data_IF_638559757556
#
_entry.id   IF_638559757556
#
_cell.length_a   1.000
_cell.length_b   1.000
_cell.length_c   1.000
_cell.angle_alpha   90.00
_cell.angle_beta   90.00
_cell.angle_gamma   90.00
#
_symmetry.space_group_name_H-M   'P 1'
#
loop_
_entity.id
_entity.type
_entity.pdbx_description
1 polymer ?
#
# COMPACT_ATOMS: atom_id res chain seq x y z
N UNK A 1 36.13 7.62 16.74
CA UNK A 1 34.96 7.88 15.60
C UNK A 1 35.37 7.32 14.11
N UNK A 2 35.51 5.78 14.47
CA UNK A 2 36.08 5.27 12.67
C UNK A 2 34.79 4.70 11.88
N UNK A 3 34.38 6.03 11.19
CA UNK A 3 33.26 5.71 10.42
C UNK A 3 33.20 4.58 9.06
N UNK A 4 32.59 3.63 9.20
CA UNK A 4 32.71 2.66 8.26
C UNK A 4 30.85 2.30 8.05
N UNK A 5 30.71 2.35 6.35
CA UNK A 5 29.52 2.23 5.87
C UNK A 5 29.14 1.15 4.76
N UNK A 6 28.41 0.75 4.74
CA UNK A 6 27.81 -0.88 3.86
C UNK A 6 26.75 -0.26 3.61
N UNK A 7 26.68 -0.02 2.29
CA UNK A 7 25.02 -0.20 1.78
C UNK A 7 24.49 -1.08 1.51
N UNK A 8 23.39 -1.31 1.62
CA UNK A 8 22.50 -2.44 1.13
C UNK A 8 21.82 -2.90 0.14
N UNK A 9 22.08 -4.18 -0.40
CA UNK A 9 21.69 -4.52 -1.66
C UNK A 9 20.32 -4.42 -2.23
N UNK A 10 19.57 -4.08 -3.33
CA UNK A 10 18.28 -3.97 -3.17
C UNK A 10 17.66 -5.28 -3.23
N UNK A 11 18.08 -6.57 -3.59
CA UNK A 11 17.68 -8.10 -3.75
C UNK A 11 18.37 -8.77 -2.13
N UNK A 12 18.92 -7.79 -1.52
CA UNK A 12 19.91 -8.14 -0.32
C UNK A 12 18.44 -8.34 0.92
N UNK A 13 18.98 -9.23 1.87
CA UNK A 13 17.82 -10.08 2.98
C UNK A 13 18.28 -9.12 4.25
N UNK A 14 17.55 -8.28 4.79
CA UNK A 14 17.99 -7.67 5.92
C UNK A 14 19.17 -7.95 7.33
N UNK A 15 18.24 -9.38 7.80
CA UNK A 15 19.39 -10.27 8.84
C UNK A 15 20.76 -10.89 7.82
N UNK A 16 20.50 -10.79 6.46
CA UNK A 16 22.13 -11.05 5.73
C UNK A 16 23.05 -9.82 5.76
N UNK A 17 22.38 -8.53 5.81
CA UNK A 17 23.32 -7.90 5.53
C UNK A 17 23.44 -7.15 6.56
N UNK A 18 22.85 -7.07 7.87
CA UNK A 18 23.58 -7.01 9.25
C UNK A 18 24.20 -8.09 9.72
N UNK A 19 24.04 -8.94 8.99
CA UNK A 19 25.51 -10.27 9.50
C UNK A 19 26.74 -9.55 8.92
N UNK A 20 26.82 -9.10 7.82
CA UNK A 20 27.80 -8.46 6.97
C UNK A 20 28.26 -7.68 7.44
N UNK A 21 27.24 -6.63 8.16
CA UNK A 21 28.24 -5.35 8.44
C UNK A 21 28.32 -5.57 10.28
N UNK A 22 28.02 -6.34 10.81
CA UNK A 22 28.55 -6.92 11.98
C UNK A 22 29.86 -7.45 12.17
N UNK A 23 30.08 -8.23 10.97
CA UNK A 23 31.55 -8.98 10.61
C UNK A 23 32.52 -8.17 10.09
N UNK A 24 32.22 -7.07 9.70
CA UNK A 24 32.92 -5.78 9.31
C UNK A 24 33.43 -5.41 10.13
N UNK A 25 32.25 -5.06 11.46
CA UNK A 25 32.79 -4.56 13.06
C UNK A 25 34.09 -5.30 13.33
N UNK A 26 33.56 -6.67 13.26
CA UNK A 26 34.64 -7.93 14.25
C UNK A 26 35.75 -7.48 13.81
N UNK A 27 36.05 -7.60 12.12
CA UNK A 27 37.10 -7.88 11.53
C UNK A 27 37.95 -6.06 12.18
N UNK A 28 37.22 -5.41 11.87
CA UNK A 28 37.98 -4.04 12.05
C UNK A 28 38.60 -3.88 13.65
N UNK A 29 37.98 -4.49 14.39
CA UNK A 29 38.18 -4.71 16.02
C UNK A 29 39.73 -5.47 15.87
N UNK A 30 39.20 -6.88 15.09
CA UNK A 30 40.68 -7.71 14.96
C UNK A 30 42.22 -6.53 14.45
N UNK A 31 41.72 -5.89 14.03
CA UNK A 31 42.96 -5.06 13.09
C UNK A 31 42.96 -3.92 14.28
N UNK A 32 42.59 -3.83 15.04
CA UNK A 32 42.75 -2.98 16.68
C UNK A 32 41.87 -1.58 16.36
N UNK A 33 41.22 -1.89 15.59
CA UNK A 33 40.48 -0.31 15.45
C UNK A 33 38.95 -0.79 16.04
N UNK A 34 39.55 0.39 17.49
CA UNK A 34 37.91 0.33 18.28
C UNK A 34 36.87 0.81 17.22
N UNK A 35 35.62 0.07 17.37
CA UNK A 35 34.10 0.17 16.85
C UNK A 35 33.28 0.77 17.89
N UNK A 36 33.02 1.92 18.33
CA UNK A 36 31.88 2.24 19.45
C UNK A 36 30.31 2.15 18.92
N UNK A 37 29.21 1.56 19.86
CA UNK A 37 28.20 1.18 19.53
C UNK A 37 27.96 2.62 18.08
N UNK A 38 27.99 3.79 18.99
CA UNK A 38 27.22 5.18 17.76
C UNK A 38 27.67 5.06 16.58
N UNK A 39 29.03 5.01 16.48
CA UNK A 39 30.21 4.31 14.37
C UNK A 39 28.96 3.04 14.52
N UNK A 40 28.58 1.83 14.79
CA UNK A 40 27.30 1.00 14.29
C UNK A 40 26.15 1.38 14.05
N UNK A 41 25.72 1.86 14.90
CA UNK A 41 24.45 2.67 14.88
C UNK A 41 24.59 3.47 13.29
N UNK A 42 24.96 4.66 13.40
CA UNK A 42 25.65 5.16 11.85
C UNK A 42 25.84 4.54 10.97
N UNK A 43 26.27 3.29 11.17
CA UNK A 43 26.67 2.58 9.34
C UNK A 43 25.29 1.69 9.29
N UNK A 44 24.44 1.33 10.74
CA UNK A 44 23.22 0.36 10.02
C UNK A 44 22.15 1.76 9.56
N UNK A 45 22.44 2.91 10.24
CA UNK A 45 21.42 4.02 9.63
C UNK A 45 21.82 4.74 7.95
N UNK A 46 23.26 4.84 7.45
CA UNK A 46 23.56 5.54 6.34
C UNK A 46 23.40 4.45 5.56
N UNK A 47 23.49 3.22 5.69
CA UNK A 47 23.58 2.32 4.30
C UNK A 47 22.49 1.87 3.99
N UNK A 48 20.86 2.30 4.35
CA UNK A 48 19.91 1.73 4.00
C UNK A 48 19.25 2.70 2.94
N UNK A 49 18.69 2.00 1.97
CA UNK A 49 17.55 2.73 0.73
C UNK A 49 16.69 3.43 1.13
N UNK A 50 16.16 4.08 -0.41
CA UNK A 50 15.13 5.17 -0.11
C UNK A 50 13.70 4.36 0.54
N UNK A 51 13.44 2.71 0.68
CA UNK A 51 12.41 2.16 1.16
C UNK A 51 12.50 2.39 2.53
N UNK A 52 13.43 2.48 3.08
CA UNK A 52 13.72 2.83 4.79
C UNK A 52 13.64 4.12 5.24
N UNK A 53 13.53 4.83 4.63
CA UNK A 53 13.95 6.69 4.93
C UNK A 53 12.63 6.80 6.27
N UNK A 54 11.29 6.49 5.78
CA UNK A 54 10.36 6.58 7.04
C UNK A 54 10.69 5.55 8.29
N UNK A 55 11.64 4.64 7.94
CA UNK A 55 11.79 3.68 8.68
C UNK A 55 12.96 5.20 10.08
N UNK A 56 14.26 5.45 9.39
CA UNK A 56 15.11 6.29 9.29
C UNK A 56 14.52 7.35 10.15
N UNK A 57 13.51 8.14 9.72
CA UNK A 57 13.23 9.43 10.40
C UNK A 57 12.53 9.09 12.11
N UNK A 58 11.87 7.42 11.93
CA UNK A 58 11.61 7.30 13.30
C UNK A 58 12.41 6.76 14.10
N UNK A 59 13.35 6.14 13.48
CA UNK A 59 14.72 6.55 14.80
C UNK A 59 15.03 7.34 14.94
N UNK A 60 15.21 8.50 14.15
CA UNK A 60 15.73 9.71 14.75
C UNK A 60 15.29 10.77 15.87
N UNK A 61 13.68 10.33 16.34
CA UNK A 61 12.70 10.54 17.02
C UNK A 61 12.94 9.51 18.79
N UNK A 62 13.97 9.14 18.17
CA UNK A 62 14.36 7.76 19.51
C UNK A 62 15.50 8.61 20.21
N UNK A 63 15.09 8.76 21.54
CA UNK A 63 16.19 9.78 22.62
C UNK A 63 17.78 8.89 22.17
N UNK A 64 18.54 9.72 21.95
CA UNK A 64 20.38 9.02 21.73
C UNK A 64 20.95 7.70 22.52
N UNK A 65 20.05 8.13 24.06
CA UNK A 65 20.53 7.15 25.13
C UNK A 65 19.79 5.39 24.73
N UNK A 66 18.72 5.45 23.92
CA UNK A 66 17.81 4.43 23.84
C UNK A 66 18.05 4.23 21.93
N UNK A 67 19.13 4.46 21.32
CA UNK A 67 19.44 4.58 20.29
C UNK A 67 20.61 3.23 20.19
N UNK A 68 20.21 2.02 20.36
CA UNK A 68 21.57 0.94 20.92
C UNK A 68 21.03 -0.05 19.23
N UNK A 69 22.13 -0.73 18.94
CA UNK A 69 22.29 -1.47 18.09
C UNK A 69 21.38 -2.34 17.80
N UNK A 70 21.27 -3.14 18.87
CA UNK A 70 20.02 -3.77 19.35
C UNK A 70 18.28 -3.12 18.74
N UNK A 71 18.29 -2.14 19.36
CA UNK A 71 16.93 -1.48 19.35
C UNK A 71 17.10 -1.32 17.89
N UNK A 72 17.69 -0.52 16.96
CA UNK A 72 17.58 -0.43 15.53
C UNK A 72 17.51 -1.49 14.54
N UNK A 73 18.37 -2.71 15.00
CA UNK A 73 18.50 -4.00 14.55
C UNK A 73 16.76 -4.65 14.57
N UNK A 74 16.45 -4.89 15.89
CA UNK A 74 14.99 -5.22 16.01
C UNK A 74 13.93 -4.46 15.51
N UNK A 75 13.97 -3.61 15.37
CA UNK A 75 12.98 -2.42 13.85
C UNK A 75 13.19 -2.44 12.87
N UNK A 76 14.66 -2.88 12.10
CA UNK A 76 14.99 -3.25 11.05
C UNK A 76 14.25 -4.02 10.20
N UNK A 77 14.43 -5.75 11.34
CA UNK A 77 13.99 -6.45 11.01
C UNK A 77 12.21 -6.31 10.87
N UNK A 78 11.82 -5.92 11.53
CA UNK A 78 10.29 -5.70 11.84
C UNK A 78 9.70 -4.92 10.46
N UNK A 79 10.49 -3.96 10.44
CA UNK A 79 10.44 -3.19 9.47
C UNK A 79 10.37 -4.32 7.37
N UNK A 80 11.05 -5.02 7.59
CA UNK A 80 11.81 -6.12 6.69
C UNK A 80 10.39 -7.03 6.49
N UNK A 81 9.93 -7.14 7.62
CA UNK A 81 8.50 -8.14 7.38
C UNK A 81 7.61 -7.77 6.85
N UNK A 82 7.32 -6.20 6.88
CA UNK A 82 6.43 -5.40 6.69
C UNK A 82 6.28 -5.12 5.31
N UNK A 83 7.84 -5.31 4.85
CA UNK A 83 7.79 -4.53 3.76
C UNK A 83 7.24 -5.97 2.51
N UNK A 84 7.34 -7.01 3.38
CA UNK A 84 6.98 -8.53 2.10
C UNK A 84 5.48 -8.42 2.59
N UNK A 85 4.76 -8.20 3.74
CA UNK A 85 3.23 -7.97 3.43
C UNK A 85 3.10 -6.80 2.64
N UNK A 86 3.16 -5.94 2.57
CA UNK A 86 2.76 -4.90 1.27
C UNK A 86 3.10 -5.19 0.19
N UNK A 87 4.00 -6.45 -0.33
CA UNK A 87 4.53 -6.20 -1.37
C UNK A 87 3.44 -7.53 -1.94
N UNK A 88 3.12 -8.64 -0.60
CA UNK A 88 1.98 -9.46 -0.93
C UNK A 88 0.45 -8.85 -1.24
N UNK A 89 0.41 -7.54 -0.24
CA UNK A 89 -0.94 -7.04 -0.30
C UNK A 89 -1.04 -6.10 -1.93
N UNK A 90 0.04 -5.53 -2.73
CA UNK A 90 0.07 -4.99 -3.42
C UNK A 90 -0.29 -5.72 -4.61
N UNK A 91 0.37 -7.10 -4.32
CA UNK A 91 -0.17 -8.65 -5.29
C UNK A 91 -1.34 -8.62 -4.90
N UNK A 92 -1.91 -8.87 -3.53
CA UNK A 92 -3.31 -9.15 -3.46
C UNK A 92 -4.35 -7.94 -4.36
N UNK A 93 -3.70 -6.78 -4.08
CA UNK A 93 -4.67 -5.64 -4.65
C UNK A 93 -4.47 -5.73 -6.25
N UNK A 94 -3.39 -5.67 -6.75
CA UNK A 94 -2.87 -6.12 -7.70
C UNK A 94 -3.95 -7.47 -8.77
N UNK A 95 -4.21 -8.37 -7.81
CA UNK A 95 -5.26 -9.44 -8.12
C UNK A 95 -6.45 -9.62 -8.19
N UNK A 96 -6.97 -8.52 -7.00
CA UNK A 96 -8.51 -8.24 -7.31
C UNK A 96 -8.63 -6.82 -8.02
N UNK A 97 -7.58 -6.36 -8.50
CA UNK A 97 -7.74 -5.13 -9.45
C UNK A 97 -7.97 -6.05 -11.34
N UNK A 98 -6.91 -7.37 -10.88
CA UNK A 98 -6.76 -8.15 -12.30
C UNK A 98 -8.33 -9.01 -12.29
N UNK A 99 -8.75 -9.17 -11.27
CA UNK A 99 -9.70 -10.28 -11.43
C UNK A 99 -11.36 -9.40 -11.15
N UNK A 100 -10.92 -7.83 -11.42
CA UNK A 100 -11.81 -6.84 -12.09
C UNK A 100 -12.37 -7.11 -13.68
N UNK A 101 -12.95 -8.19 -14.05
CA UNK A 101 -13.32 -8.72 -15.55
C UNK A 101 -13.74 -9.54 -15.09
N UNK A 102 -14.56 -10.26 -13.52
CA UNK A 102 -15.56 -11.00 -12.98
C UNK A 102 -16.76 -10.08 -13.26
N UNK A 103 -17.48 -10.56 -14.26
CA UNK A 103 -19.03 -10.46 -14.05
C UNK A 103 -19.68 -11.05 -12.58
N UNK A 104 -18.79 -10.53 -11.53
CA UNK A 104 -19.55 -10.57 -10.19
C UNK A 104 -21.26 -9.89 -9.98
N UNK A 105 -22.02 -11.35 -10.17
CA UNK A 105 -23.45 -10.84 -9.82
C UNK A 105 -23.51 -10.95 -8.85
N UNK A 106 -22.91 -9.02 -7.85
CA UNK A 106 -23.31 -8.86 -6.90
C UNK A 106 -24.95 -8.95 -6.54
N UNK A 107 -25.25 -10.37 -5.69
CA UNK A 107 -26.98 -10.51 -5.48
C UNK A 107 -26.92 -9.52 -3.75
N UNK A 108 -27.23 -8.43 -4.64
CA UNK A 108 -27.06 -6.98 -3.66
C UNK A 108 -27.88 -7.24 -2.48
N UNK A 109 -27.81 -8.24 -1.38
CA UNK A 109 -28.24 -8.07 0.08
C UNK A 109 -28.63 -6.90 0.38
N UNK A 110 -29.81 -6.17 -0.25
CA UNK A 110 -30.12 -4.92 0.50
C UNK A 110 -31.50 -4.69 0.25
N UNK A 111 -32.27 -5.45 1.54
CA UNK A 111 -33.29 -5.13 1.58
C UNK A 111 -34.14 -5.96 0.56
N UNK A 112 -34.97 -7.06 1.72
CA UNK A 112 -36.34 -7.84 0.99
C UNK A 112 -36.94 -7.24 -0.02
N UNK A 113 -36.96 -6.47 -1.08
CA UNK A 113 -38.14 -6.01 -1.88
C UNK A 113 -39.15 -7.21 -2.02
N UNK A 114 -40.10 -6.82 -2.15
CA UNK A 114 -41.12 -7.05 -2.81
C UNK A 114 -41.69 -6.90 -3.74
N UNK A 115 -41.76 -7.44 -4.56
CA UNK A 115 -42.55 -7.13 -6.26
C UNK A 115 -44.20 -6.39 -6.04
N UNK A 116 -44.11 -5.10 -6.18
CA UNK A 116 -45.47 -4.45 -6.21
C UNK A 116 -46.01 -4.37 -7.27
N UNK A 117 -46.09 -5.55 -8.07
CA UNK A 117 -47.34 -6.62 -8.96
C UNK A 117 -47.52 -7.54 -8.32
N UNK A 118 -47.14 -8.85 -7.67
CA UNK A 118 -47.10 -10.04 -7.67
C UNK A 118 -47.03 -10.50 -5.93
N UNK A 119 -46.19 -9.48 -5.29
CA UNK A 119 -46.25 -9.15 -3.25
C UNK A 119 -45.28 -10.04 -3.63
N UNK A 120 -43.69 -10.97 -4.47
CA UNK A 120 -43.06 -11.78 -4.46
C UNK A 120 -41.75 -11.46 -3.95
N UNK A 121 -41.06 -12.06 -3.05
CA UNK A 121 -39.77 -11.35 -2.41
C UNK A 121 -38.74 -11.82 -3.40
N UNK A 122 -37.52 -10.38 -3.47
CA UNK A 122 -36.07 -10.91 -4.29
C UNK A 122 -36.50 -10.07 -5.74
N UNK A 123 -37.23 -9.71 -6.23
CA UNK A 123 -37.32 -9.37 -7.46
C UNK A 123 -38.28 -7.74 -7.16
N UNK A 124 -38.38 -7.14 -8.31
CA UNK A 124 -38.89 -5.85 -8.58
C UNK A 124 -39.93 -6.24 -9.58
N UNK A 125 -40.90 -4.88 -9.78
CA UNK A 125 -42.02 -4.92 -10.84
C UNK A 125 -41.69 -5.23 -12.20
N UNK A 126 -40.20 -4.03 -12.68
CA UNK A 126 -39.66 -4.61 -13.82
C UNK A 126 -39.35 -6.07 -13.77
N UNK A 127 -38.67 -6.68 -13.05
CA UNK A 127 -38.59 -8.03 -12.67
C UNK A 127 -39.55 -9.15 -12.76
N UNK A 128 -40.26 -9.01 -12.74
CA UNK A 128 -41.06 -10.13 -12.70
C UNK A 128 -41.86 -11.16 -13.39
N UNK A 129 -41.69 -12.12 -12.84
CA UNK A 129 -41.41 -13.45 -13.98
C UNK A 129 -42.95 -13.72 -14.43
N UNK A 130 -43.43 -13.58 -14.09
CA UNK A 130 -45.24 -13.23 -14.55
C UNK A 130 -45.34 -12.51 -15.71
N UNK A 131 -44.24 -11.72 -16.13
CA UNK A 131 -44.37 -11.33 -17.37
C UNK A 131 -43.61 -12.21 -18.90
N UNK A 132 -44.09 -12.91 -19.07
CA UNK A 132 -43.74 -14.35 -20.12
C UNK A 132 -45.14 -14.74 -20.56
N UNK A 133 -45.44 -13.79 -21.34
CA UNK A 133 -46.44 -14.02 -22.95
C UNK A 133 -47.52 -12.77 -22.88
N UNK A 134 -47.52 -12.33 -24.28
CA UNK A 134 -48.50 -11.75 -24.90
C UNK A 134 -48.04 -10.14 -25.35
N UNK A 135 -46.97 -9.95 -26.40
CA UNK A 135 -47.92 -9.72 -27.69
C UNK A 135 -47.82 -8.11 -27.64
N UNK A 136 -47.32 -7.74 -28.70
CA UNK A 136 -46.80 -6.50 -29.27
C UNK A 136 -47.68 -5.63 -29.51
N UNK A 137 -47.58 -4.53 -28.94
CA UNK A 137 -47.91 -3.32 -29.80
C UNK A 137 -46.70 -1.80 -30.00
N UNK A 138 -46.83 -1.29 -31.02
CA UNK A 138 -45.33 -0.58 -31.58
C UNK A 138 -46.43 1.25 -30.78
N UNK A 139 -45.65 1.97 -30.87
CA UNK A 139 -46.00 3.36 -30.94
C UNK A 139 -44.91 4.18 -30.55
N UNK A 140 -44.75 5.28 -31.07
CA UNK A 140 -43.33 6.24 -30.72
C UNK A 140 -43.93 7.07 -30.25
N UNK A 141 -43.06 8.17 -29.35
CA UNK A 141 -43.44 9.31 -29.14
C UNK A 141 -42.26 9.86 -28.91
N UNK A 142 -41.86 11.02 -29.58
CA UNK A 142 -40.41 11.95 -30.05
C UNK A 142 -40.40 12.86 -28.95
N UNK A 143 -38.92 12.99 -28.40
CA UNK A 143 -38.23 13.51 -27.94
C UNK A 143 -38.41 14.66 -26.88
N UNK A 144 -37.38 14.80 -26.60
CA UNK A 144 -37.18 16.52 -25.30
C UNK A 144 -35.82 16.36 -24.45
N UNK A 145 -34.97 16.34 -25.14
CA UNK A 145 -33.54 17.03 -24.83
C UNK A 145 -33.17 18.38 -24.98
N UNK A 146 -32.59 18.64 -24.13
CA UNK A 146 -32.51 20.09 -23.79
C UNK A 146 -30.87 19.57 -23.33
N UNK A 147 -30.09 20.55 -24.39
CA UNK A 147 -28.38 20.56 -24.41
C UNK A 147 -28.19 21.40 -22.82
N UNK A 148 -27.53 21.20 -21.87
CA UNK A 148 -26.98 22.47 -21.44
C UNK A 148 -25.18 21.74 -21.03
N UNK A 149 -24.38 22.90 -21.29
CA UNK A 149 -23.04 23.13 -21.47
C UNK A 149 -22.79 23.75 -20.39
N UNK A 150 -21.96 23.34 -19.36
CA UNK A 150 -21.89 22.85 -17.82
C UNK A 150 -20.26 22.82 -17.61
N UNK A 151 -19.15 23.36 -17.69
CA UNK A 151 -18.09 23.34 -17.11
C UNK A 151 -17.64 22.26 -16.74
N UNK A 152 -16.35 21.66 -17.73
CA UNK A 152 -15.07 20.65 -16.86
C UNK A 152 -14.67 21.60 -15.80
N UNK A 153 -14.41 20.99 -14.46
CA UNK A 153 -13.83 21.44 -13.86
C UNK A 153 -12.14 20.44 -13.77
N UNK A 154 -11.38 20.70 -14.35
CA UNK A 154 -10.16 19.69 -14.29
C UNK A 154 -9.28 20.31 -12.90
N UNK A 155 -9.56 19.62 -12.20
CA UNK A 155 -8.26 19.79 -10.98
C UNK A 155 -7.64 19.12 -11.35
N UNK A 156 -5.92 20.21 -11.47
CA UNK A 156 -5.10 19.96 -11.56
C UNK A 156 -4.30 19.93 -10.33
N UNK A 157 -3.83 18.93 -10.03
CA UNK A 157 -3.13 18.96 -8.69
C UNK A 157 -1.79 19.38 -9.12
N UNK A 158 -1.27 20.34 -9.13
CA UNK A 158 0.16 21.27 -9.30
C UNK A 158 1.23 20.72 -7.84
N UNK A 159 2.31 20.84 -8.30
CA UNK A 159 3.35 20.28 -7.58
C UNK A 159 3.46 21.41 -6.76
N UNK A 160 3.77 21.03 -5.28
CA UNK A 160 3.72 21.88 -4.22
C UNK A 160 4.86 21.54 -2.78
N UNK A 161 6.48 21.47 -3.59
CA UNK A 161 7.09 20.97 -2.61
C UNK A 161 6.64 21.89 -0.95
N UNK A 162 7.21 21.52 -0.10
CA UNK A 162 7.86 22.09 1.57
C UNK A 162 8.59 20.77 1.67
N UNK A 163 10.07 21.51 1.27
CA UNK A 163 11.12 21.23 1.75
C UNK A 163 11.40 21.75 3.20
N UNK A 164 11.63 20.79 4.23
CA UNK A 164 12.68 21.87 5.40
C UNK A 164 12.85 21.05 6.09
N UNK A 165 14.50 21.02 6.24
CA UNK A 165 15.72 20.75 7.18
C UNK A 165 15.38 19.52 7.25
#
# INVERSE_FOLDING_TARGET
HSLFVMMKGPDEAMPAWIGQMKKMATDLEYARVKVEEEDMVLGLTMGLGKHYDQLVVTLDLIPPKQLTVANVTARLLNEETHQKDTEDDRDAVAMMAKAGKGKWKVAAGGEKRKCFKCGGIGHVRKDCPTKSDDGKDDSDDEEGKPDDKGAKAKVAYTDGHICLF
#
